data_IF_329433159154
#
_entry.id   IF_329433159154
#
_cell.length_a   1.000
_cell.length_b   1.000
_cell.length_c   1.000
_cell.angle_alpha   90.00
_cell.angle_beta   90.00
_cell.angle_gamma   90.00
#
_symmetry.space_group_name_H-M   'P 1'
#
loop_
_entity.id
_entity.type
_entity.pdbx_description
1 polymer ?
#
# COMPACT_ATOMS: atom_id res chain seq x y z
N UNK A 1 -11.40 19.86 -4.18
CA UNK A 1 -12.39 19.61 -3.64
C UNK A 1 -12.85 18.20 -4.47
N UNK A 2 -12.96 17.36 -3.69
CA UNK A 2 -14.01 16.60 -2.63
C UNK A 2 -13.59 15.63 -1.56
N UNK A 3 -13.34 15.96 -0.23
CA UNK A 3 -13.45 15.04 0.20
C UNK A 3 -14.67 15.47 1.72
N UNK A 4 -16.25 15.30 1.26
CA UNK A 4 -16.83 15.52 2.40
C UNK A 4 -17.28 14.20 3.67
N UNK A 5 -17.05 14.21 4.47
CA UNK A 5 -16.85 13.55 5.40
C UNK A 5 -19.14 13.37 5.54
N UNK A 6 -19.75 12.25 5.51
CA UNK A 6 -20.77 12.67 5.63
C UNK A 6 -21.05 11.68 6.78
N UNK A 7 -21.50 11.91 7.63
CA UNK A 7 -22.09 11.18 9.55
C UNK A 7 -22.52 9.81 9.30
N UNK A 8 -21.60 8.84 9.85
CA UNK A 8 -22.39 7.17 9.98
C UNK A 8 -23.69 7.59 10.75
N UNK A 9 -24.73 7.62 10.06
CA UNK A 9 -25.72 7.26 10.90
C UNK A 9 -27.01 6.02 9.86
N UNK A 10 -26.55 4.46 10.41
CA UNK A 10 -27.96 3.93 10.13
C UNK A 10 -27.63 2.68 10.51
N UNK A 11 -28.07 1.91 11.77
CA UNK A 11 -27.93 0.85 12.08
C UNK A 11 -29.11 -0.03 11.08
N UNK A 12 -27.83 -1.12 10.56
CA UNK A 12 -28.56 -2.25 9.28
C UNK A 12 -28.06 -3.30 10.49
N UNK A 13 -29.51 -4.10 10.51
CA UNK A 13 -29.60 -5.36 11.01
C UNK A 13 -28.78 -6.29 10.25
N UNK A 14 -28.24 -7.94 11.17
CA UNK A 14 -27.00 -8.53 11.15
C UNK A 14 -26.66 -8.96 9.09
N UNK A 15 -25.51 -9.01 9.05
CA UNK A 15 -24.11 -7.60 8.97
C UNK A 15 -23.68 -8.42 8.02
N UNK A 16 -23.44 -7.49 7.03
CA UNK A 16 -22.00 -8.20 5.72
C UNK A 16 -21.34 -6.80 6.15
N UNK A 17 -20.01 -7.01 6.08
CA UNK A 17 -18.80 -6.09 6.01
C UNK A 17 -17.96 -6.29 4.43
N UNK A 18 -18.09 -5.44 3.94
CA UNK A 18 -17.25 -5.05 2.08
C UNK A 18 -16.21 -4.56 2.45
N UNK A 19 -14.97 -4.84 1.99
CA UNK A 19 -14.13 -4.69 2.43
C UNK A 19 -13.34 -4.01 0.58
N UNK A 20 -12.93 -3.18 0.54
CA UNK A 20 -12.34 -2.68 -1.03
C UNK A 20 -11.12 -2.59 -0.19
N UNK A 21 -9.87 -3.97 -1.81
CA UNK A 21 -8.78 -3.87 -1.34
C UNK A 21 -7.82 -3.62 -2.45
N UNK A 22 -6.99 -2.71 -2.54
CA UNK A 22 -6.18 -1.98 -3.31
C UNK A 22 -4.52 -2.75 -3.19
N UNK A 23 -3.95 -3.83 -3.79
CA UNK A 23 -2.98 -3.82 -3.80
C UNK A 23 -1.73 -4.16 -4.59
N UNK A 24 -0.48 -3.82 -4.61
CA UNK A 24 0.65 -3.85 -5.89
C UNK A 24 0.33 -2.31 -6.69
N UNK A 25 0.15 -1.40 -5.94
CA UNK A 25 -0.21 -0.20 -6.95
C UNK A 25 1.21 -0.03 -7.71
N UNK A 26 2.20 -0.52 -7.11
CA UNK A 26 3.72 -0.09 -7.85
C UNK A 26 4.10 1.15 -8.80
N UNK A 27 3.99 2.49 -8.32
CA UNK A 27 4.07 3.65 -8.76
C UNK A 27 2.86 3.87 -10.01
N UNK A 28 2.08 3.05 -9.82
CA UNK A 28 0.98 2.90 -11.54
C UNK A 28 -0.32 4.13 -11.04
N UNK A 29 0.17 5.25 -11.47
CA UNK A 29 -0.86 6.39 -10.88
C UNK A 29 -2.13 5.99 -11.62
N UNK A 30 -2.42 5.53 -12.74
CA UNK A 30 -3.18 5.39 -14.14
C UNK A 30 -4.29 4.34 -13.31
N UNK A 31 -3.69 3.01 -12.91
CA UNK A 31 -4.36 2.06 -12.65
C UNK A 31 -4.79 2.54 -10.86
N UNK A 32 -4.13 3.31 -9.96
CA UNK A 32 -4.55 3.90 -9.07
C UNK A 32 -5.99 4.73 -8.81
N UNK A 33 -5.88 5.83 -9.95
CA UNK A 33 -7.14 6.80 -9.92
C UNK A 33 -8.47 5.68 -10.50
N UNK A 34 -7.94 4.81 -11.26
CA UNK A 34 -9.00 3.99 -11.62
C UNK A 34 -9.62 3.54 -10.55
N UNK A 35 -8.62 2.59 -9.63
CA UNK A 35 -9.42 1.95 -8.45
C UNK A 35 -10.09 2.83 -8.02
N UNK A 36 -9.75 3.95 -7.72
CA UNK A 36 -9.87 4.83 -6.79
C UNK A 36 -11.52 5.55 -6.84
N UNK A 37 -11.65 5.37 -8.73
CA UNK A 37 -13.06 5.34 -9.29
C UNK A 37 -14.06 4.35 -9.09
N UNK A 38 -13.62 3.13 -9.06
CA UNK A 38 -14.62 2.28 -8.83
C UNK A 38 -15.25 1.88 -7.51
N UNK A 39 -13.57 2.34 -6.14
CA UNK A 39 -14.15 2.60 -5.44
C UNK A 39 -15.33 3.78 -4.51
N UNK A 40 -14.64 4.82 -5.19
CA UNK A 40 -15.73 5.91 -5.23
C UNK A 40 -17.40 6.03 -5.61
N UNK A 41 -17.36 5.37 -6.89
CA UNK A 41 -18.80 4.66 -7.35
C UNK A 41 -19.50 3.72 -6.58
N UNK A 42 -19.20 3.56 -5.46
CA UNK A 42 -19.62 2.47 -4.31
C UNK A 42 -20.13 2.59 -2.83
N UNK A 43 -21.30 2.49 -2.49
CA UNK A 43 -21.87 2.91 -1.32
C UNK A 43 -21.83 1.93 -0.36
N UNK A 44 -21.97 1.19 -0.87
CA UNK A 44 -21.67 -0.61 0.04
C UNK A 44 -20.11 -1.16 0.36
N UNK A 45 -19.11 0.11 0.61
CA UNK A 45 -17.81 -0.60 1.45
C UNK A 45 -18.44 0.19 2.38
N UNK A 46 -17.68 -0.63 3.76
CA UNK A 46 -17.54 -0.35 4.99
C UNK A 46 -16.36 0.24 5.20
N UNK A 47 -15.06 0.01 4.56
CA UNK A 47 -13.54 0.07 4.73
C UNK A 47 -12.48 -0.64 3.75
N UNK A 48 -11.56 0.20 3.69
CA UNK A 48 -10.84 0.65 2.32
C UNK A 48 -9.55 -0.23 2.96
N UNK A 49 -8.98 -0.85 2.38
CA UNK A 49 -7.34 -1.28 2.68
C UNK A 49 -6.57 -1.25 1.79
N UNK A 50 -5.09 -0.88 2.26
CA UNK A 50 -4.29 -1.06 0.97
C UNK A 50 -3.10 -1.84 1.94
N UNK A 51 -2.61 -2.77 0.65
CA UNK A 51 -1.84 -4.49 1.00
C UNK A 51 -0.39 -4.55 0.74
N UNK A 52 -0.19 -2.85 0.37
CA UNK A 52 1.56 -2.92 0.32
C UNK A 52 2.21 -2.93 -1.41
N UNK A 53 3.38 -2.58 -1.67
CA UNK A 53 3.87 -2.47 -2.83
C UNK A 53 3.32 -1.43 -3.66
N UNK A 54 3.53 0.57 -3.06
CA UNK A 54 3.11 1.36 -3.64
C UNK A 54 3.74 1.98 -4.65
N UNK A 55 5.05 2.19 -4.42
CA UNK A 55 5.99 2.95 -4.77
C UNK A 55 7.12 2.93 -6.01
N UNK A 56 7.26 1.50 -5.68
CA UNK A 56 8.69 0.90 -6.72
C UNK A 56 7.89 0.17 -7.86
N UNK A 57 8.92 0.13 -8.86
CA UNK A 57 8.47 -0.94 -10.17
C UNK A 57 7.76 -0.40 -11.25
N UNK A 58 6.99 1.16 -10.69
CA UNK A 58 6.64 2.22 -11.84
C UNK A 58 6.68 3.43 -11.51
N UNK A 59 6.79 4.17 -12.98
CA UNK A 59 7.09 5.43 -12.92
C UNK A 59 6.65 6.86 -11.82
N UNK A 60 5.55 6.37 -11.33
CA UNK A 60 4.79 7.93 -10.64
C UNK A 60 4.91 7.40 -9.01
N UNK A 61 6.27 7.10 -8.36
CA UNK A 61 6.12 6.88 -6.80
C UNK A 61 5.51 8.05 -6.20
N UNK A 62 5.88 9.44 -6.27
CA UNK A 62 5.69 10.30 -5.58
C UNK A 62 4.12 11.26 -6.00
N UNK A 63 3.74 11.25 -7.06
CA UNK A 63 2.28 11.13 -7.44
C UNK A 63 1.11 10.20 -6.38
N UNK A 64 1.75 8.99 -6.50
CA UNK A 64 0.62 7.75 -5.68
C UNK A 64 1.12 8.41 -4.00
N UNK A 65 2.24 9.03 -3.61
CA UNK A 65 2.49 8.87 -2.38
C UNK A 65 1.40 10.63 -2.29
N UNK A 66 1.42 11.56 -2.88
CA UNK A 66 0.77 12.66 -2.79
C UNK A 66 -0.79 12.42 -2.94
N UNK A 67 -1.34 11.26 -3.19
CA UNK A 67 -2.64 10.62 -3.10
C UNK A 67 -3.23 10.18 -2.16
N UNK A 68 -2.35 8.92 -1.66
CA UNK A 68 -2.45 8.71 -0.40
C UNK A 68 -2.37 8.88 1.16
N UNK A 69 -1.51 9.95 1.10
CA UNK A 69 -0.91 10.76 2.33
C UNK A 69 -2.17 11.42 2.97
N UNK A 70 -2.91 12.12 1.91
CA UNK A 70 -4.51 12.95 3.14
C UNK A 70 -5.50 11.92 2.94
N UNK A 71 -5.20 10.76 3.10
CA UNK A 71 -6.41 9.79 3.13
C UNK A 71 -5.92 9.13 4.47
N UNK A 72 -7.03 9.19 5.38
CA UNK A 72 -7.27 9.46 6.86
C UNK A 72 -7.90 8.25 7.74
N UNK A 73 -9.04 7.93 7.21
CA UNK A 73 -9.95 6.89 7.23
C UNK A 73 -9.30 5.53 6.00
N UNK A 74 -8.52 5.16 6.33
CA UNK A 74 -7.51 4.17 4.97
C UNK A 74 -6.88 3.23 6.38
N UNK A 75 -6.94 1.91 5.85
CA UNK A 75 -5.98 0.65 6.38
C UNK A 75 -4.58 0.71 5.38
N UNK A 76 -3.49 0.88 5.56
CA UNK A 76 -2.19 0.37 4.98
C UNK A 76 -1.13 -0.72 5.91
N UNK A 77 -1.71 -1.66 4.75
CA UNK A 77 -0.44 -2.61 5.24
C UNK A 77 0.98 -2.53 4.35
N UNK A 78 1.77 -2.84 4.90
CA UNK A 78 3.23 -2.97 4.82
C UNK A 78 3.96 -4.15 3.69
N UNK A 79 3.74 -3.64 2.09
CA UNK A 79 4.72 -4.77 1.40
C UNK A 79 5.94 -4.92 1.55
N UNK A 80 6.96 -6.00 0.86
CA UNK A 80 8.20 -6.08 0.81
C UNK A 80 8.99 -5.00 0.28
N UNK A 81 8.44 -3.99 -0.75
CA UNK A 81 8.64 -2.84 -1.43
C UNK A 81 9.28 -1.37 -0.58
N UNK A 82 8.05 -2.04 0.57
CA UNK A 82 8.31 -0.66 1.40
C UNK A 82 9.31 -1.17 2.33
N UNK A 83 9.62 -2.24 2.99
CA UNK A 83 11.06 -3.13 3.55
C UNK A 83 11.81 -2.59 3.10
N UNK A 84 12.24 -2.71 1.44
CA UNK A 84 13.45 -2.33 0.92
C UNK A 84 13.97 -1.37 0.89
N UNK A 85 12.54 -0.13 0.74
CA UNK A 85 12.88 1.11 1.11
C UNK A 85 13.33 1.75 2.83
N UNK A 86 13.10 0.99 3.70
CA UNK A 86 12.90 1.22 4.79
C UNK A 86 14.71 1.19 5.36
N UNK A 87 15.23 -0.31 4.91
CA UNK A 87 16.12 -1.08 4.68
C UNK A 87 17.17 -0.45 3.80
N UNK A 88 16.65 0.28 3.06
CA UNK A 88 17.88 0.94 2.10
C UNK A 88 18.52 -0.53 1.30
N UNK A 89 17.53 -0.96 0.72
CA UNK A 89 18.46 -2.27 0.36
C UNK A 89 19.49 -1.70 -1.02
N UNK A 90 19.91 -1.06 -1.79
CA UNK A 90 20.92 -0.54 -2.70
C UNK A 90 21.98 -0.31 -1.84
N UNK A 91 21.83 -0.36 -0.57
CA UNK A 91 23.12 -0.44 0.13
C UNK A 91 23.82 -1.70 0.74
N UNK A 92 23.30 -2.42 0.73
CA UNK A 92 23.59 -4.06 1.36
C UNK A 92 24.54 -4.46 0.28
N UNK A 93 25.64 -5.61 0.36
CA UNK A 93 26.57 -5.76 -0.45
C UNK A 93 26.21 -6.61 -1.21
N UNK A 94 25.16 -7.55 -0.92
CA UNK A 94 24.33 -8.71 -1.87
C UNK A 94 22.85 -8.99 -1.57
N UNK A 95 22.37 -7.76 -2.22
CA UNK A 95 20.84 -7.43 -2.03
C UNK A 95 19.96 -8.81 -2.63
N UNK A 96 19.71 -9.58 -2.41
CA UNK A 96 18.80 -11.08 -2.22
C UNK A 96 17.24 -10.32 -2.72
N UNK A 97 16.48 -10.87 -3.30
CA UNK A 97 14.69 -10.35 -3.55
C UNK A 97 14.51 -12.08 -3.77
N UNK A 98 13.45 -11.89 -3.02
CA UNK A 98 12.53 -13.29 -2.96
C UNK A 98 13.39 -14.48 -3.37
N UNK A 99 14.51 -15.10 -2.90
CA UNK A 99 15.65 -15.85 -3.41
C UNK A 99 16.20 -15.87 -4.85
N UNK A 100 16.14 -14.67 -5.67
CA UNK A 100 16.56 -14.48 -6.81
C UNK A 100 18.30 -14.09 -6.42
N UNK A 101 19.06 -14.43 -7.06
CA UNK A 101 20.49 -14.44 -7.25
C UNK A 101 20.74 -12.95 -7.18
N UNK A 102 21.61 -12.56 -6.57
CA UNK A 102 22.04 -11.13 -6.36
C UNK A 102 22.73 -10.34 -7.70
N UNK A 103 23.25 -11.59 -8.67
CA UNK A 103 23.84 -11.71 -9.32
C UNK A 103 22.88 -11.57 -10.98
N UNK A 104 21.58 -11.49 -10.85
CA UNK A 104 20.70 -11.72 -12.05
C UNK A 104 20.80 -9.99 -11.91
N UNK A 105 20.82 -9.57 -13.73
CA UNK A 105 20.60 -8.25 -13.95
C UNK A 105 18.59 -7.65 -13.34
N UNK A 106 18.01 -8.49 -13.09
CA UNK A 106 16.55 -8.13 -12.70
C UNK A 106 16.39 -7.57 -11.19
N UNK A 107 17.32 -8.40 -10.17
CA UNK A 107 17.78 -8.19 -9.28
C UNK A 107 18.36 -6.67 -9.09
N UNK A 108 18.92 -6.14 -9.86
CA UNK A 108 19.93 -5.26 -10.26
C UNK A 108 19.58 -4.31 -10.37
N UNK A 109 18.27 -4.06 -11.17
CA UNK A 109 17.24 -3.41 -11.92
C UNK A 109 16.27 -3.18 -11.02
N UNK A 110 15.93 -3.85 -10.42
CA UNK A 110 15.07 -3.77 -9.01
C UNK A 110 15.72 -2.61 -7.97
N UNK A 111 16.61 -2.99 -7.54
CA UNK A 111 17.90 -2.89 -6.58
C UNK A 111 17.50 -1.17 -6.76
N UNK A 112 18.37 -0.76 -7.98
CA UNK A 112 18.23 0.21 -8.53
C UNK A 112 17.20 1.33 -8.91
N UNK A 113 15.98 0.60 -9.07
CA UNK A 113 14.48 1.36 -9.32
C UNK A 113 14.32 1.54 -7.14
N UNK A 114 14.15 0.72 -6.56
CA UNK A 114 13.85 0.70 -5.63
C UNK A 114 14.98 1.96 -4.36
N UNK A 115 15.88 2.27 -5.38
CA UNK A 115 16.78 3.40 -4.31
C UNK A 115 16.20 4.91 -5.00
N UNK A 116 15.87 4.64 -6.80
CA UNK A 116 15.73 6.05 -7.01
C UNK A 116 13.80 6.20 -6.28
N UNK A 117 12.85 5.03 -6.62
CA UNK A 117 11.32 5.10 -5.88
C UNK A 117 11.52 5.60 -4.68
N UNK A 118 12.30 5.23 -3.74
CA UNK A 118 13.04 6.26 -2.42
C UNK A 118 13.25 7.61 -2.51
N UNK A 119 14.32 7.74 -3.27
CA UNK A 119 14.67 9.20 -3.62
C UNK A 119 13.41 10.30 -4.07
N UNK A 120 12.08 9.73 -4.66
CA UNK A 120 11.24 10.25 -5.32
C UNK A 120 10.07 10.82 -3.91
N UNK A 121 9.95 9.53 -2.84
CA UNK A 121 9.15 9.82 -1.88
C UNK A 121 9.69 10.98 -1.15
N UNK A 122 10.99 10.60 -0.63
CA UNK A 122 12.09 11.33 0.08
C UNK A 122 11.41 11.10 1.64
N UNK A 123 11.90 12.06 2.42
CA UNK A 123 11.16 11.69 4.20
C UNK A 123 10.34 11.82 4.39
N UNK A 124 8.93 12.42 3.54
CA UNK A 124 7.98 12.05 3.81
C UNK A 124 7.31 10.80 3.43
N UNK A 125 7.79 10.18 2.23
CA UNK A 125 7.41 8.71 2.37
C UNK A 125 7.98 7.95 2.90
N UNK A 126 9.15 7.97 3.53
CA UNK A 126 9.70 7.07 4.81
C UNK A 126 8.91 7.10 5.79
N UNK A 127 8.55 8.57 5.95
CA UNK A 127 7.79 8.72 7.21
C UNK A 127 6.25 8.24 7.00
N UNK A 128 5.74 8.78 6.33
CA UNK A 128 4.33 7.59 5.53
C UNK A 128 4.14 5.86 6.08
N UNK A 129 5.63 5.43 5.39
CA UNK A 129 5.71 3.88 5.61
C UNK A 129 5.79 3.52 7.31
N UNK A 130 6.94 4.40 7.82
CA UNK A 130 7.16 4.20 9.31
C UNK A 130 5.94 4.42 10.24
N UNK A 131 5.26 5.35 9.56
CA UNK A 131 3.81 5.72 11.14
C UNK A 131 2.71 5.68 9.97
N UNK A 132 2.43 5.09 9.12
CA UNK A 132 0.97 5.02 8.56
C UNK A 132 0.76 3.47 8.19
N UNK A 133 2.22 2.73 8.22
CA UNK A 133 1.68 1.59 7.34
C UNK A 133 1.82 0.25 8.56
N UNK A 134 0.99 -0.85 8.56
CA UNK A 134 0.68 -1.87 9.56
C UNK A 134 1.73 -3.12 8.83
N UNK A 135 1.86 -3.90 9.89
CA UNK A 135 2.77 -5.59 9.07
C UNK A 135 1.43 -6.15 8.96
N UNK A 136 0.38 -6.10 9.68
CA UNK A 136 -0.73 -6.78 9.21
C UNK A 136 -2.22 -6.14 10.22
N UNK A 137 -3.63 -6.20 9.31
CA UNK A 137 -4.34 -5.53 10.01
C UNK A 137 -5.50 -6.65 9.79
N UNK A 138 -6.37 -6.97 11.35
CA UNK A 138 -6.69 -8.11 12.13
C UNK A 138 -8.62 -7.60 12.19
N UNK A 139 -9.26 -8.23 11.43
CA UNK A 139 -11.37 -8.04 12.58
C UNK A 139 -11.27 -9.08 12.35
N UNK A 140 -11.96 -9.06 13.74
CA UNK A 140 -12.89 -10.40 13.99
C UNK A 140 -14.40 -10.30 13.60
N UNK A 141 -14.73 -10.71 12.66
CA UNK A 141 -16.59 -10.46 12.18
C UNK A 141 -16.98 -12.08 12.78
N UNK A 142 -18.09 -12.33 13.69
CA UNK A 142 -18.91 -12.49 14.69
C UNK A 142 -17.89 -13.89 14.85
N UNK A 143 -17.50 -14.57 14.47
CA UNK A 143 -17.12 -15.91 14.68
C UNK A 143 -15.56 -16.22 13.81
N UNK A 144 -15.67 -15.45 12.70
CA UNK A 144 -14.67 -15.41 11.94
C UNK A 144 -13.63 -14.39 11.77
N UNK A 145 -11.71 -14.65 12.36
CA UNK A 145 -11.00 -14.07 12.52
C UNK A 145 -10.82 -14.04 10.55
N UNK A 146 -10.24 -12.46 10.22
CA UNK A 146 -9.54 -12.07 9.27
C UNK A 146 -8.44 -11.53 9.33
N UNK A 147 -7.89 -12.12 8.31
CA UNK A 147 -6.56 -11.09 8.84
C UNK A 147 -5.61 -11.09 7.22
N UNK A 148 -5.29 -9.79 7.13
CA UNK A 148 -5.10 -8.88 5.94
C UNK A 148 -3.20 -8.74 5.79
N UNK A 149 -2.17 -9.61 5.32
CA UNK A 149 -1.04 -9.13 4.89
C UNK A 149 -0.71 -9.38 3.72
N UNK A 150 0.65 -8.46 3.37
CA UNK A 150 0.82 -8.59 1.95
C UNK A 150 1.32 -9.91 1.45
N UNK A 151 2.55 -10.41 2.27
CA UNK A 151 2.91 -11.30 2.28
C UNK A 151 3.61 -12.16 3.95
N UNK A 152 3.99 -13.23 4.02
CA UNK A 152 5.03 -13.38 5.34
C UNK A 152 6.30 -12.72 4.73
N UNK A 153 6.12 -12.16 6.30
CA UNK A 153 7.42 -11.27 6.13
C UNK A 153 8.56 -12.11 6.37
#
# INVERSE_FOLDING_TARGET
MLYSTKSLGRFRGMASKTFAIVSDVHGNLEALQTALSVISAREDIDEVLYLGDYFSLGPAPKEVLDILTPMNDIVFVRGNHERYIIEKLWTQENPTLEGMSPDDPIVKGIVEHQKWAAEQIGETGVDFINNRTHISHREVFDSTLIEFTHAWY
#
